data_IF_481390834780
#
_entry.id   IF_481390834780
#
_cell.length_a   1.000
_cell.length_b   1.000
_cell.length_c   1.000
_cell.angle_alpha   90.00
_cell.angle_beta   90.00
_cell.angle_gamma   90.00
#
_symmetry.space_group_name_H-M   'P 1'
#
loop_
_entity.id
_entity.type
_entity.pdbx_description
1 polymer ?
#
# COMPACT_ATOMS: atom_id res chain seq x y z
N UNK A 1 26.22 -41.60 -14.33
CA UNK A 1 24.61 -40.98 -13.98
C UNK A 1 24.86 -39.06 -14.03
N UNK A 2 24.32 -38.35 -15.06
CA UNK A 2 25.33 -36.97 -14.72
C UNK A 2 24.30 -36.17 -14.34
N UNK A 3 24.59 -35.40 -12.95
CA UNK A 3 23.66 -34.76 -12.18
C UNK A 3 23.74 -33.27 -12.57
N UNK A 4 22.61 -32.43 -13.28
CA UNK A 4 22.65 -31.64 -13.97
C UNK A 4 22.85 -30.18 -13.08
N UNK A 5 23.59 -29.57 -12.80
CA UNK A 5 23.80 -28.77 -11.76
C UNK A 5 22.73 -27.48 -12.57
N UNK A 6 21.46 -27.26 -12.24
CA UNK A 6 20.85 -25.93 -12.33
C UNK A 6 22.27 -24.42 -11.47
N UNK A 7 22.02 -23.81 -12.06
CA UNK A 7 22.72 -22.23 -11.76
C UNK A 7 21.60 -21.51 -10.98
N UNK A 8 22.03 -21.01 -9.87
CA UNK A 8 21.08 -20.03 -8.83
C UNK A 8 20.80 -19.16 -9.75
N UNK A 9 19.18 -19.44 -9.94
CA UNK A 9 18.53 -18.27 -10.73
C UNK A 9 19.12 -16.90 -9.67
N UNK A 10 19.20 -15.83 -10.67
CA UNK A 10 19.06 -14.08 -9.78
C UNK A 10 17.76 -13.81 -9.15
N UNK A 11 17.78 -13.62 -8.22
CA UNK A 11 16.87 -13.23 -7.11
C UNK A 11 15.65 -12.32 -8.48
N UNK A 12 14.64 -12.42 -7.97
CA UNK A 12 13.78 -11.74 -9.08
C UNK A 12 13.95 -9.91 -8.43
N UNK A 13 13.67 -8.74 -9.18
CA UNK A 13 14.31 -7.48 -8.44
C UNK A 13 12.65 -7.81 -8.03
N UNK A 14 12.77 -7.48 -6.37
CA UNK A 14 11.83 -7.40 -5.76
C UNK A 14 10.98 -5.70 -6.34
N UNK A 15 9.55 -6.13 -5.44
CA UNK A 15 9.05 -4.57 -6.07
C UNK A 15 9.45 -3.79 -4.87
N UNK A 16 9.13 -2.40 -5.07
CA UNK A 16 9.52 -1.67 -4.26
C UNK A 16 8.29 -1.43 -3.45
N UNK A 17 8.53 -1.11 -2.35
CA UNK A 17 8.00 -0.94 -0.84
C UNK A 17 6.56 0.41 -1.19
N UNK A 18 5.20 -0.26 -0.96
CA UNK A 18 4.28 0.87 -0.76
C UNK A 18 4.10 1.66 0.21
N UNK A 19 4.47 2.96 0.18
CA UNK A 19 4.29 4.27 1.53
C UNK A 19 2.97 4.69 1.15
N UNK A 20 2.37 4.22 2.70
CA UNK A 20 1.28 4.69 3.00
C UNK A 20 1.31 5.77 3.92
N UNK A 21 0.46 6.68 3.70
CA UNK A 21 -0.19 7.68 4.85
C UNK A 21 -1.36 7.28 4.91
N UNK A 22 -1.87 6.67 6.42
CA UNK A 22 -3.67 6.78 6.60
C UNK A 22 -3.82 8.43 7.47
N UNK A 23 -4.85 8.80 6.97
CA UNK A 23 -5.17 9.82 7.21
C UNK A 23 -6.47 9.63 8.38
N UNK A 24 -6.54 9.73 9.27
CA UNK A 24 -8.12 9.72 9.95
C UNK A 24 -9.22 10.98 9.79
N UNK A 25 -10.49 10.79 9.81
CA UNK A 25 -11.58 11.77 9.76
C UNK A 25 -11.30 12.08 10.94
N UNK A 26 -11.40 11.40 12.37
CA UNK A 26 -11.09 12.16 13.80
C UNK A 26 -10.26 12.56 14.02
N UNK A 27 -10.13 13.09 15.06
CA UNK A 27 -8.91 13.98 15.89
C UNK A 27 -7.87 12.86 16.42
N UNK A 28 -7.73 11.86 15.49
CA UNK A 28 -6.29 10.92 15.75
C UNK A 28 -5.23 11.22 15.04
N UNK A 29 -4.22 11.56 15.40
CA UNK A 29 -3.08 11.49 14.24
C UNK A 29 -2.96 10.52 13.12
N UNK A 30 -2.28 10.83 11.93
CA UNK A 30 -1.97 10.04 10.86
C UNK A 30 -1.08 8.90 11.03
N UNK A 31 -1.31 7.69 10.73
CA UNK A 31 -0.41 6.89 10.59
C UNK A 31 0.54 6.49 9.68
N UNK A 32 2.28 6.64 9.27
CA UNK A 32 2.65 6.36 8.32
C UNK A 32 2.66 4.69 8.35
N UNK A 33 2.58 3.96 7.27
CA UNK A 33 2.68 2.60 7.26
C UNK A 33 3.92 2.48 5.84
N UNK A 34 4.85 1.28 5.80
CA UNK A 34 5.85 0.67 4.73
C UNK A 34 5.05 -0.77 4.31
N UNK A 35 4.78 -1.29 3.27
CA UNK A 35 4.10 -2.16 2.84
C UNK A 35 4.89 -2.88 2.08
N UNK A 36 6.07 -3.48 2.34
CA UNK A 36 6.94 -4.73 1.62
C UNK A 36 6.64 -4.91 0.53
N UNK A 37 5.06 -5.51 0.30
CA UNK A 37 4.85 -6.42 -0.70
C UNK A 37 3.19 -6.18 -0.93
N UNK A 38 2.86 -5.36 -1.46
CA UNK A 38 1.69 -4.66 -1.92
C UNK A 38 0.80 -4.87 -2.79
N UNK A 39 1.33 -6.08 -3.52
CA UNK A 39 0.53 -7.08 -4.16
C UNK A 39 -0.07 -8.42 -3.51
N UNK A 40 0.54 -8.83 -2.76
CA UNK A 40 0.62 -9.99 -1.68
C UNK A 40 -0.47 -9.41 -0.41
N UNK A 41 -0.11 -8.26 -0.61
CA UNK A 41 -1.10 -7.31 0.92
C UNK A 41 -2.76 -6.92 0.85
N UNK A 42 -3.60 -7.67 1.41
CA UNK A 42 -4.93 -7.25 1.07
C UNK A 42 -5.21 -6.15 1.58
N UNK A 43 -6.72 -5.13 1.47
CA UNK A 43 -7.38 -4.12 2.60
C UNK A 43 -7.70 -5.04 3.91
N UNK A 44 -7.65 -6.00 3.87
CA UNK A 44 -8.39 -6.86 5.25
C UNK A 44 -7.12 -6.89 5.86
N UNK A 45 -5.66 -7.47 5.46
CA UNK A 45 -4.95 -7.47 6.07
C UNK A 45 -4.43 -5.86 6.84
N UNK A 46 -5.03 -4.94 6.11
CA UNK A 46 -4.48 -3.55 6.37
C UNK A 46 -5.02 -2.85 7.15
N UNK A 47 -6.49 -3.33 7.33
CA UNK A 47 -7.82 -2.82 8.40
C UNK A 47 -7.15 -4.01 9.63
N UNK A 48 -6.83 -4.91 9.07
CA UNK A 48 -6.52 -5.90 11.08
C UNK A 48 -5.33 -5.17 11.44
N UNK A 49 -3.86 -4.68 10.73
CA UNK A 49 -2.80 -4.43 10.87
C UNK A 49 -3.07 -2.64 12.21
N UNK A 50 -3.97 -1.67 11.28
CA UNK A 50 -4.41 -0.96 11.69
C UNK A 50 -5.27 -1.04 13.10
N UNK A 51 -6.21 -2.08 13.52
CA UNK A 51 -6.63 -2.44 14.61
C UNK A 51 -6.05 -2.68 15.88
N UNK A 52 -4.62 -3.40 15.40
CA UNK A 52 -3.88 -3.53 16.42
C UNK A 52 -3.53 -2.36 16.73
N UNK A 53 -3.24 -1.18 15.89
CA UNK A 53 -2.20 -0.19 16.31
C UNK A 53 -3.57 0.76 17.10
N UNK A 54 -4.71 0.96 16.68
CA UNK A 54 -5.37 1.84 17.52
C UNK A 54 -6.30 1.23 18.28
N UNK A 55 -6.07 0.07 18.63
CA UNK A 55 -6.87 -0.88 19.50
C UNK A 55 -8.43 -0.36 19.76
N UNK A 56 -8.90 -0.63 18.86
CA UNK A 56 -10.50 -0.51 18.81
C UNK A 56 -11.70 -1.26 17.80
N UNK A 57 -12.16 -1.49 18.43
CA UNK A 57 -13.04 -3.05 17.95
C UNK A 57 -13.94 -2.15 16.78
N UNK A 58 -14.01 -0.78 16.52
CA UNK A 58 -15.06 0.11 15.16
C UNK A 58 -14.62 -0.21 13.85
N UNK A 59 -15.46 -0.44 12.91
CA UNK A 59 -14.80 -1.11 11.25
C UNK A 59 -14.36 0.25 11.18
N UNK A 60 -12.90 0.07 9.90
CA UNK A 60 -12.45 0.67 9.47
C UNK A 60 -12.93 0.92 8.06
N UNK A 61 -13.43 2.15 7.55
CA UNK A 61 -13.51 2.23 6.00
C UNK A 61 -12.62 3.17 5.86
N UNK A 62 -11.61 2.17 4.67
CA UNK A 62 -10.73 2.99 3.52
C UNK A 62 -11.38 3.31 2.57
N UNK A 63 -10.48 4.70 2.55
CA UNK A 63 -11.71 5.26 0.82
C UNK A 63 -10.03 6.42 0.64
N UNK A 64 -9.42 6.04 -0.74
CA UNK A 64 -8.67 6.03 -1.94
C UNK A 64 -9.67 6.84 -2.74
N UNK A 65 -9.55 8.21 -3.66
CA UNK A 65 -10.18 9.05 -4.66
C UNK A 65 -11.31 8.51 -5.05
N UNK A 66 -11.97 8.70 -3.48
CA UNK A 66 -13.27 9.36 -3.32
C UNK A 66 -14.47 7.61 -3.19
N UNK A 67 -13.51 6.17 -3.47
CA UNK A 67 -14.18 5.52 -4.00
C UNK A 67 -13.79 4.67 -2.70
N UNK A 68 -14.72 3.88 -1.88
CA UNK A 68 -14.49 2.87 -0.15
C UNK A 68 -13.35 1.24 -0.93
N UNK A 69 -12.70 0.81 -0.52
CA UNK A 69 -11.48 0.27 -0.67
C UNK A 69 -12.10 -1.15 -0.07
N UNK A 70 -12.16 -2.18 -1.45
CA UNK A 70 -12.87 -3.44 -1.02
C UNK A 70 -11.82 -4.14 -0.05
N UNK A 71 -12.28 -5.67 0.91
CA UNK A 71 -11.57 -5.79 2.14
C UNK A 71 -10.64 -6.81 0.85
N UNK A 72 -11.03 -7.72 0.33
CA UNK A 72 -10.44 -8.79 -0.51
C UNK A 72 -8.99 -8.52 -1.78
N UNK A 73 -9.09 -6.84 -2.05
CA UNK A 73 -8.50 -6.50 -3.01
C UNK A 73 -6.87 -6.41 -2.34
N UNK A 74 -6.29 -6.40 -3.53
CA UNK A 74 -4.69 -6.50 -3.59
C UNK A 74 -4.74 -4.61 -3.22
N UNK A 75 -3.40 -4.23 -2.44
CA UNK A 75 -3.49 -2.57 -2.46
C UNK A 75 -2.61 -2.50 -3.40
N UNK A 76 -1.57 -2.95 -3.90
CA UNK A 76 -1.25 -2.31 -5.66
C UNK A 76 -2.17 -2.60 -6.75
N UNK A 77 -3.52 -2.71 -6.48
CA UNK A 77 -4.85 -2.98 -7.00
C UNK A 77 -5.61 -1.54 -7.29
N UNK A 78 -5.62 -1.61 -5.66
CA UNK A 78 -6.06 0.03 -5.55
C UNK A 78 -5.84 1.37 -5.33
N UNK A 79 -4.76 0.92 -4.47
CA UNK A 79 -3.45 2.12 -4.70
C UNK A 79 -2.83 2.63 -5.49
N UNK A 80 -3.06 3.06 -6.46
CA UNK A 80 -1.79 3.31 -7.62
C UNK A 80 -1.10 4.61 -7.41
N UNK A 81 0.01 4.68 -7.85
CA UNK A 81 1.03 5.85 -7.66
C UNK A 81 0.56 6.63 -8.70
N UNK A 82 0.29 8.70 -8.34
CA UNK A 82 -0.41 9.17 -9.15
C UNK A 82 1.29 8.97 -10.47
N UNK A 83 0.17 8.59 -11.59
CA UNK A 83 1.27 8.63 -12.60
C UNK A 83 1.93 9.96 -12.88
N UNK A 84 3.48 9.64 -12.32
CA UNK A 84 4.24 11.43 -12.77
C UNK A 84 3.60 11.74 -14.00
N UNK A 85 3.91 13.27 -13.90
CA UNK A 85 3.72 13.79 -15.55
C UNK A 85 5.09 13.48 -16.35
N UNK A 86 4.94 12.89 -17.39
CA UNK A 86 5.72 12.72 -18.00
C UNK A 86 7.03 14.04 -18.17
N UNK A 87 8.23 13.80 -18.09
CA UNK A 87 9.10 14.95 -18.59
C UNK A 87 8.77 15.81 -19.21
N UNK A 88 9.15 16.73 -19.38
CA UNK A 88 9.21 17.71 -20.27
C UNK A 88 10.46 17.55 -21.27
N UNK A 89 9.76 17.16 -22.57
CA UNK A 89 10.65 17.22 -23.41
C UNK A 89 11.10 18.24 -24.01
N UNK A 90 12.23 18.93 -23.00
CA UNK A 90 13.22 19.91 -23.85
C UNK A 90 14.07 19.53 -24.62
N UNK A 91 13.93 20.07 -26.08
CA UNK A 91 14.75 20.51 -26.58
C UNK A 91 15.79 21.12 -26.33
N UNK A 92 17.15 20.45 -26.72
CA UNK A 92 18.64 20.97 -26.14
C UNK A 92 18.74 22.08 -26.80
N UNK A 93 18.50 23.38 -26.37
CA UNK A 93 18.87 24.11 -26.49
C UNK A 93 19.64 25.64 -25.15
N UNK A 94 20.53 25.12 -25.01
CA UNK A 94 21.63 26.03 -24.57
C UNK A 94 21.20 26.71 -23.17
N UNK A 95 22.31 26.29 -21.89
CA UNK A 95 22.36 26.87 -20.80
C UNK A 95 21.43 27.44 -19.88
N UNK A 96 20.58 26.17 -19.18
CA UNK A 96 19.85 26.41 -17.68
C UNK A 96 20.74 25.26 -16.52
N UNK A 97 21.70 26.13 -15.66
CA UNK A 97 21.63 24.62 -14.60
C UNK A 97 21.00 24.32 -13.91
N UNK A 98 19.67 23.62 -14.54
CA UNK A 98 18.80 22.68 -13.89
C UNK A 98 19.26 21.67 -13.20
N UNK A 99 19.00 21.70 -11.72
CA UNK A 99 19.81 20.32 -10.64
C UNK A 99 18.37 19.26 -10.88
N UNK A 100 18.73 17.87 -11.83
CA UNK A 100 17.50 17.06 -11.81
C UNK A 100 17.96 17.11 -10.20
N UNK A 101 17.02 17.09 -9.96
CA UNK A 101 16.70 16.14 -8.54
C UNK A 101 16.21 14.74 -8.89
N UNK A 102 17.39 13.75 -8.93
CA UNK A 102 17.04 12.70 -8.69
C UNK A 102 16.90 12.22 -7.13
N UNK A 103 15.67 12.32 -6.78
CA UNK A 103 15.17 12.42 -5.75
C UNK A 103 13.92 11.34 -6.20
N UNK A 104 14.12 9.89 -5.97
CA UNK A 104 13.09 9.09 -5.86
C UNK A 104 12.48 9.45 -4.59
N UNK A 105 12.01 10.77 -4.14
CA UNK A 105 10.93 10.65 -3.22
C UNK A 105 10.01 9.77 -3.33
N UNK A 106 10.18 8.61 -2.26
CA UNK A 106 8.95 7.31 -2.64
C UNK A 106 7.80 7.68 -2.66
N UNK A 107 7.04 7.44 -3.11
CA UNK A 107 5.77 8.22 -3.71
C UNK A 107 5.02 7.76 -2.62
N UNK A 108 4.79 8.39 -1.69
CA UNK A 108 3.57 8.41 -0.72
C UNK A 108 2.07 8.09 -0.69
N UNK A 109 1.52 7.33 -1.04
CA UNK A 109 0.13 7.47 -1.26
C UNK A 109 -1.32 7.73 0.19
N UNK A 110 -1.61 8.94 0.01
CA UNK A 110 -2.81 9.27 1.33
C UNK A 110 -4.00 8.60 1.21
N UNK A 111 -4.49 7.66 2.38
CA UNK A 111 -5.71 7.22 2.02
C UNK A 111 -6.32 7.25 3.50
N UNK A 112 -7.68 7.84 3.09
CA UNK A 112 -8.86 8.43 4.20
C UNK A 112 -8.85 7.02 4.82
N UNK A 113 -9.05 7.56 6.51
CA UNK A 113 -9.94 6.03 7.16
C UNK A 113 -10.65 6.78 7.95
N UNK A 114 -12.26 5.98 7.99
CA UNK A 114 -13.26 6.64 8.99
C UNK A 114 -13.56 5.35 9.49
N UNK A 115 -13.52 5.76 10.87
CA UNK A 115 -13.72 4.60 12.17
C UNK A 115 -15.43 4.80 12.02
N UNK A 116 -15.76 3.57 11.98
CA UNK A 116 -17.36 3.09 12.17
C UNK A 116 -18.07 2.61 13.44
N UNK A 117 -18.86 2.24 13.45
CA UNK A 117 -19.86 0.95 14.33
C UNK A 117 -19.06 0.33 15.09
N UNK A 118 -18.83 -0.38 16.07
CA UNK A 118 -17.83 -1.86 16.72
C UNK A 118 -18.38 -3.03 16.13
N UNK A 119 -17.43 -3.07 15.78
CA UNK A 119 -17.47 -4.85 15.53
C UNK A 119 -17.56 -6.07 16.27
N UNK A 120 -18.77 -7.32 16.65
CA UNK A 120 -18.21 -8.10 17.11
C UNK A 120 -17.30 -8.91 17.66
N UNK A 121 -16.99 -9.71 18.52
CA UNK A 121 -15.87 -10.44 18.32
C UNK A 121 -15.38 -11.56 17.42
N UNK A 122 -16.29 -12.55 17.37
CA UNK A 122 -16.49 -13.24 16.11
C UNK A 122 -15.67 -12.61 14.43
N UNK A 123 -16.76 -11.31 14.25
CA UNK A 123 -16.29 -10.72 12.83
C UNK A 123 -14.98 -10.11 13.22
N UNK A 124 -14.09 -9.66 14.25
CA UNK A 124 -12.56 -9.43 14.62
C UNK A 124 -12.06 -10.94 14.16
N UNK A 125 -12.36 -11.77 15.14
CA UNK A 125 -11.85 -12.95 15.11
C UNK A 125 -11.45 -13.90 13.61
N UNK A 126 -13.05 -13.64 12.75
CA UNK A 126 -12.74 -13.60 11.22
C UNK A 126 -11.76 -13.24 10.54
N UNK A 127 -11.40 -11.36 10.66
CA UNK A 127 -10.89 -10.70 9.91
C UNK A 127 -9.29 -11.24 10.11
N UNK A 128 -9.21 -11.59 11.40
CA UNK A 128 -7.51 -12.12 11.65
C UNK A 128 -7.55 -13.17 11.18
N UNK A 129 -7.88 -14.09 11.21
CA UNK A 129 -8.46 -15.32 10.01
C UNK A 129 -7.78 -15.34 8.62
N UNK A 130 -8.63 -14.43 8.15
CA UNK A 130 -8.51 -14.11 6.90
C UNK A 130 -7.42 -13.00 6.45
N UNK A 131 -7.42 -12.21 7.66
CA UNK A 131 -5.66 -11.27 7.34
C UNK A 131 -4.75 -11.66 6.85
N UNK A 132 -4.28 -13.70 6.54
CA UNK A 132 -3.43 -13.66 6.33
C UNK A 132 -3.51 -14.53 4.85
N UNK A 133 -5.00 -14.65 4.30
CA UNK A 133 -5.56 -14.84 2.85
C UNK A 133 -4.34 -14.25 1.77
N UNK A 134 -4.35 -14.74 0.52
CA UNK A 134 -3.61 -13.71 -0.56
C UNK A 134 -4.68 -13.14 -1.01
N UNK A 135 -4.77 -11.90 -1.96
CA UNK A 135 -5.88 -10.97 -2.39
C UNK A 135 -6.68 -11.64 -3.37
N UNK A 136 -8.11 -11.80 -3.27
CA UNK A 136 -8.59 -12.48 -4.64
C UNK A 136 -8.77 -11.16 -5.59
N UNK A 137 -8.82 -11.95 -6.86
CA UNK A 137 -8.65 -10.88 -8.07
C UNK A 137 -9.87 -11.04 -8.16
#
# INVERSE_FOLDING_TARGET
>A
MTSTAHPPRPPAPTPPPLLLTIRFSTSIPDLDLDIPHPQSTTILSLKHLLRKRLSTPNRLRLIHQGRLLPDASALSAVLKPPLQPPPPTSKPDAKGKGKAVDGHVPLRIYVNCSIGDALSPKDLADEKASASDPPRD
#
